data_IF_153853420350
#
_entry.id   IF_153853420350
#
_cell.length_a   1.000
_cell.length_b   1.000
_cell.length_c   1.000
_cell.angle_alpha   90.00
_cell.angle_beta   90.00
_cell.angle_gamma   90.00
#
_symmetry.space_group_name_H-M   'P 1'
#
loop_
_entity.id
_entity.type
_entity.pdbx_description
1 polymer ?
#
# COMPACT_ATOMS: atom_id res chain seq x y z
N UNK A 1 0.32 22.04 -3.12
CA UNK A 1 1.02 21.07 -3.92
C UNK A 1 0.21 19.59 -3.86
N UNK A 2 -0.87 18.99 -4.93
CA UNK A 2 -1.56 18.20 -4.33
C UNK A 2 -2.66 18.08 -4.12
N UNK A 3 -3.46 18.79 -4.14
CA UNK A 3 -4.68 18.58 -3.29
C UNK A 3 -5.94 19.47 -4.64
N UNK A 4 -5.72 20.01 -5.28
CA UNK A 4 -6.25 20.79 -6.72
C UNK A 4 -6.02 20.77 -7.95
N UNK A 5 -6.70 20.67 -9.23
CA UNK A 5 -5.97 20.51 -10.34
C UNK A 5 -5.58 21.80 -11.22
N UNK A 6 -6.15 23.22 -10.65
CA UNK A 6 -5.63 24.22 -10.82
C UNK A 6 -4.08 24.80 -9.98
N UNK A 7 -3.67 23.62 -9.84
CA UNK A 7 -2.37 24.27 -8.51
C UNK A 7 -1.54 22.93 -8.86
N UNK A 8 -1.87 22.35 -10.32
CA UNK A 8 -0.36 21.72 -10.82
C UNK A 8 -0.08 21.95 -11.98
N UNK A 9 0.91 22.37 -12.25
CA UNK A 9 1.32 22.59 -13.63
C UNK A 9 1.37 20.96 -14.87
N UNK A 10 0.35 20.51 -15.43
CA UNK A 10 0.24 19.08 -16.35
C UNK A 10 0.36 19.11 -17.64
N UNK A 11 1.43 20.31 -18.31
CA UNK A 11 1.33 20.29 -19.62
C UNK A 11 2.46 19.71 -19.76
N UNK A 12 2.82 18.78 -19.58
CA UNK A 12 3.71 17.36 -19.81
C UNK A 12 2.98 16.45 -19.66
N UNK A 13 1.42 16.47 -19.58
CA UNK A 13 1.07 15.13 -19.55
C UNK A 13 0.49 14.75 -21.10
N UNK A 14 1.16 13.76 -21.55
CA UNK A 14 0.48 12.87 -22.71
C UNK A 14 -0.47 12.34 -22.84
N UNK A 15 -0.66 11.74 -21.25
CA UNK A 15 -1.17 10.46 -21.10
C UNK A 15 -2.46 11.17 -19.76
N UNK A 16 -4.07 9.98 -19.16
CA UNK A 16 -4.82 10.88 -18.35
C UNK A 16 -3.89 10.68 -17.28
N UNK A 17 -4.19 11.50 -16.29
CA UNK A 17 -4.26 11.73 -14.97
C UNK A 17 -4.28 10.80 -14.08
N UNK A 18 -3.37 9.80 -13.72
CA UNK A 18 -3.36 9.21 -12.30
C UNK A 18 -2.56 9.17 -11.10
N UNK A 19 -2.76 9.15 -9.96
CA UNK A 19 -2.19 9.96 -9.04
C UNK A 19 -2.64 9.00 -7.77
N UNK A 20 -2.49 8.89 -6.54
CA UNK A 20 -2.48 8.28 -5.27
C UNK A 20 -2.84 9.63 -3.83
N UNK A 21 -3.06 9.08 -3.03
CA UNK A 21 -3.00 9.79 -1.32
C UNK A 21 -4.30 9.72 -1.02
N UNK A 22 -5.50 9.73 -1.47
CA UNK A 22 -6.84 9.47 -1.00
C UNK A 22 -7.28 7.89 -0.43
N UNK A 23 -8.38 7.91 0.43
CA UNK A 23 -8.79 6.30 1.06
C UNK A 23 -8.83 5.55 -0.26
N UNK A 24 -9.31 5.56 -1.12
CA UNK A 24 -9.18 5.07 -2.58
C UNK A 24 -8.09 4.24 -2.61
N UNK A 25 -6.99 4.52 -2.47
CA UNK A 25 -5.90 3.65 -3.07
C UNK A 25 -5.20 3.37 -1.37
N UNK A 26 -5.53 3.18 -0.26
CA UNK A 26 -5.02 2.87 0.61
C UNK A 26 -5.15 1.18 0.82
N UNK A 27 -5.76 0.08 0.26
CA UNK A 27 -5.55 -1.32 -0.21
C UNK A 27 -4.70 -1.21 -1.19
N UNK A 28 -3.63 -1.62 -0.40
CA UNK A 28 -2.50 -2.63 -1.10
C UNK A 28 -2.33 -4.10 -0.47
N UNK A 29 -1.56 -4.89 -1.63
CA UNK A 29 -1.44 -6.28 -1.57
C UNK A 29 -0.27 -6.68 -0.36
N UNK A 30 -0.24 -7.59 -0.08
CA UNK A 30 0.75 -8.25 1.47
C UNK A 30 0.62 -9.60 1.31
N UNK A 31 1.94 -10.00 0.53
CA UNK A 31 2.29 -11.33 0.63
C UNK A 31 3.14 -12.37 1.33
N UNK A 32 3.34 -13.49 1.72
CA UNK A 32 4.16 -13.66 3.10
C UNK A 32 4.33 -15.06 1.97
N UNK A 33 5.62 -15.70 2.00
CA UNK A 33 5.79 -16.84 1.22
C UNK A 33 6.27 -17.86 2.74
N UNK A 34 5.30 -17.97 3.52
CA UNK A 34 5.16 -18.69 4.60
C UNK A 34 3.63 -18.96 5.12
N UNK A 35 3.17 -19.99 5.15
CA UNK A 35 1.90 -20.08 5.47
C UNK A 35 2.18 -19.67 7.26
N UNK A 36 1.37 -18.44 7.48
CA UNK A 36 0.67 -17.65 8.75
C UNK A 36 -0.56 -18.02 9.41
N UNK A 37 -0.86 -19.03 10.09
CA UNK A 37 -2.60 -19.18 10.51
C UNK A 37 -2.94 -17.84 10.91
N UNK A 38 -2.34 -16.97 11.44
CA UNK A 38 -2.93 -15.54 12.21
C UNK A 38 -2.64 -14.43 11.44
N UNK A 39 -2.57 -14.82 10.09
CA UNK A 39 -2.13 -13.49 9.53
C UNK A 39 -3.71 -13.04 9.07
N UNK A 40 -3.89 -11.65 9.96
CA UNK A 40 -5.11 -11.03 9.40
C UNK A 40 -5.19 -10.28 8.49
N UNK A 41 -6.73 -10.03 7.61
CA UNK A 41 -6.90 -9.05 6.28
C UNK A 41 -7.26 -7.49 7.16
N UNK A 42 -7.08 -6.83 5.71
CA UNK A 42 -7.70 -5.57 5.52
C UNK A 42 -9.47 -6.09 6.51
N UNK A 43 -9.55 -4.69 7.31
CA UNK A 43 -8.73 -3.39 7.87
C UNK A 43 -7.84 -2.86 8.88
N UNK A 44 -7.58 -4.21 9.45
CA UNK A 44 -6.94 -5.11 10.40
C UNK A 44 -5.42 -4.88 10.44
N UNK A 45 -5.27 -5.87 8.81
CA UNK A 45 -3.54 -5.81 8.39
C UNK A 45 -3.54 -4.16 8.11
N UNK A 46 -2.12 -4.15 8.17
CA UNK A 46 -1.60 -2.40 7.72
C UNK A 46 -0.47 -2.69 7.10
N UNK A 47 0.15 -2.11 5.88
CA UNK A 47 1.36 -1.98 5.02
C UNK A 47 2.69 -2.28 5.76
N UNK A 48 2.60 -1.31 6.96
CA UNK A 48 3.67 -1.21 7.69
C UNK A 48 3.75 -2.40 9.04
N UNK A 49 2.56 -2.97 9.01
CA UNK A 49 3.29 -4.22 9.69
C UNK A 49 4.22 -5.43 8.65
N UNK A 50 4.77 -4.90 8.18
CA UNK A 50 5.55 -6.20 6.95
C UNK A 50 6.57 -6.77 7.65
N UNK A 51 7.30 -5.92 8.41
CA UNK A 51 8.64 -5.77 9.39
C UNK A 51 7.99 -7.57 10.58
N UNK A 52 6.85 -7.32 11.06
CA UNK A 52 6.68 -8.13 11.73
C UNK A 52 6.10 -9.25 11.36
N UNK A 53 5.54 -9.32 10.60
CA UNK A 53 4.82 -10.67 10.14
C UNK A 53 6.22 -11.01 9.03
N UNK A 54 7.08 -10.14 8.67
CA UNK A 54 8.03 -10.95 8.18
C UNK A 54 9.47 -11.97 9.29
N UNK A 55 9.39 -11.24 10.24
CA UNK A 55 10.36 -11.66 11.44
C UNK A 55 9.51 -12.69 12.38
N UNK A 56 8.38 -13.20 12.34
CA UNK A 56 7.56 -13.74 12.28
C UNK A 56 7.32 -15.21 11.91
N UNK A 57 7.42 -14.84 10.22
CA UNK A 57 7.97 -16.00 9.31
C UNK A 57 9.13 -16.81 9.45
N UNK A 58 10.09 -15.38 9.58
CA UNK A 58 11.16 -16.17 9.74
C UNK A 58 11.81 -16.65 10.89
N UNK A 59 11.44 -16.68 11.85
CA UNK A 59 11.40 -17.45 12.99
C UNK A 59 10.91 -18.92 13.40
N UNK A 60 9.92 -18.75 12.46
CA UNK A 60 9.58 -20.52 12.37
C UNK A 60 10.46 -20.83 11.65
N UNK A 61 11.75 -21.14 11.16
CA UNK A 61 12.77 -21.77 10.48
C UNK A 61 13.55 -22.43 11.43
#
# INVERSE_FOLDING_TARGET
>A
IGTSEHRHNLAALDEPLRSHGGLTEQEVPFIVNRVLADLPNEPVLRNFDAFFYATMAAAQA
#
